data_IF_608192452305
#
_entry.id   IF_608192452305
#
_cell.length_a   1.000
_cell.length_b   1.000
_cell.length_c   1.000
_cell.angle_alpha   90.00
_cell.angle_beta   90.00
_cell.angle_gamma   90.00
#
_symmetry.space_group_name_H-M   'P 1'
#
loop_
_entity.id
_entity.type
_entity.pdbx_description
1 polymer ?
#
# COMPACT_ATOMS: atom_id res chain seq x y z
N UNK A 1 3.33 24.38 -3.61
CA UNK A 1 2.75 23.32 -2.68
C UNK A 1 3.48 22.34 -4.02
N UNK A 2 4.02 21.28 -3.68
CA UNK A 2 4.12 20.35 -4.72
C UNK A 2 3.21 19.38 -4.75
N UNK A 3 2.51 19.21 -5.77
CA UNK A 3 1.21 18.62 -5.91
C UNK A 3 1.73 17.15 -6.19
N UNK A 4 1.27 16.67 -5.53
CA UNK A 4 2.17 14.69 -6.22
C UNK A 4 1.32 14.42 -7.21
N UNK A 5 1.86 14.49 -8.09
CA UNK A 5 1.67 13.56 -9.67
C UNK A 5 1.03 12.37 -9.51
N UNK A 6 1.13 11.38 -8.49
CA UNK A 6 0.19 10.08 -8.02
C UNK A 6 0.21 10.08 -6.45
N UNK A 7 -0.88 9.86 -5.96
CA UNK A 7 -1.29 9.38 -4.32
C UNK A 7 -1.90 8.21 -3.77
N UNK A 8 -1.10 7.67 -3.38
CA UNK A 8 -1.64 6.59 -2.65
C UNK A 8 -2.22 6.63 -0.85
N UNK A 9 -3.41 6.73 -1.02
CA UNK A 9 -4.41 6.22 -0.15
C UNK A 9 -4.37 4.88 0.39
N UNK A 10 -4.40 4.52 2.18
CA UNK A 10 -5.18 3.72 2.92
C UNK A 10 -5.87 3.88 3.52
N UNK A 11 -6.74 2.54 3.54
CA UNK A 11 -8.20 2.52 4.56
C UNK A 11 -8.05 1.62 5.39
N UNK A 12 -8.14 1.50 6.51
CA UNK A 12 -7.65 0.48 7.69
C UNK A 12 -9.43 0.11 8.33
N UNK A 13 -10.30 -0.92 7.73
CA UNK A 13 -11.65 -1.35 8.51
C UNK A 13 -11.09 -2.54 9.12
N UNK A 14 -11.85 -2.33 10.43
CA UNK A 14 -12.14 -3.38 11.21
C UNK A 14 -13.33 -3.99 11.27
N UNK A 15 -13.21 -5.63 10.74
CA UNK A 15 -13.99 -6.51 10.59
C UNK A 15 -14.68 -7.44 11.97
N UNK A 16 -15.24 -8.51 12.22
CA UNK A 16 -15.09 -8.88 13.27
C UNK A 16 -14.08 -10.41 13.71
N UNK A 17 -13.43 -10.58 12.76
CA UNK A 17 -12.38 -11.43 12.62
C UNK A 17 -10.92 -11.12 11.61
N UNK A 18 -10.87 -10.00 11.68
CA UNK A 18 -9.74 -9.38 10.69
C UNK A 18 -9.83 -8.28 10.26
N UNK A 19 -8.23 -7.17 10.41
CA UNK A 19 -8.71 -6.02 9.49
C UNK A 19 -8.29 -6.27 8.04
N UNK A 20 -8.64 -5.48 7.70
CA UNK A 20 -8.78 -5.12 5.59
C UNK A 20 -8.42 -4.03 5.73
N UNK A 21 -7.60 -3.84 4.83
CA UNK A 21 -6.64 -2.47 4.08
C UNK A 21 -6.92 -2.43 3.03
N UNK A 22 -7.89 -1.22 2.35
CA UNK A 22 -7.90 -0.98 1.18
C UNK A 22 -7.20 0.04 0.20
N UNK A 23 -6.49 -0.03 -0.15
CA UNK A 23 -5.45 0.94 -0.98
C UNK A 23 -6.04 1.54 -1.83
N UNK A 24 -5.78 2.56 -2.80
CA UNK A 24 -5.73 3.15 -4.22
C UNK A 24 -4.69 4.25 -4.30
N UNK A 25 -4.19 3.46 -5.29
CA UNK A 25 -3.12 4.38 -6.06
C UNK A 25 -3.56 5.31 -7.19
N UNK A 26 -3.57 6.33 -7.36
CA UNK A 26 -4.17 7.35 -8.48
C UNK A 26 -3.08 8.37 -9.30
N UNK A 27 -3.43 8.52 -10.10
CA UNK A 27 -2.50 9.32 -10.72
C UNK A 27 -3.65 10.47 -10.70
N UNK A 28 -3.00 11.81 -10.13
CA UNK A 28 -3.63 12.81 -10.37
C UNK A 28 -3.03 14.11 -11.03
N UNK A 29 -2.24 13.14 -12.30
CA UNK A 29 -1.41 13.92 -13.42
C UNK A 29 -2.12 14.43 -14.00
N UNK A 30 -1.95 14.76 -15.64
CA UNK A 30 -2.82 15.31 -16.70
C UNK A 30 -2.11 14.09 -17.55
N UNK A 31 -0.90 13.32 -17.18
CA UNK A 31 -0.18 12.96 -18.59
C UNK A 31 -0.29 10.95 -17.67
N UNK A 32 0.32 10.05 -18.60
CA UNK A 32 0.47 8.91 -18.22
C UNK A 32 1.46 8.68 -17.07
N UNK A 33 1.37 7.75 -16.42
CA UNK A 33 2.70 7.15 -15.66
C UNK A 33 2.78 6.26 -15.55
N UNK A 34 3.99 5.38 -16.10
CA UNK A 34 4.54 3.87 -16.50
C UNK A 34 5.18 3.80 -14.99
N UNK A 35 4.74 2.60 -14.65
CA UNK A 35 5.20 1.78 -13.24
C UNK A 35 6.00 0.28 -13.83
N UNK A 36 7.22 0.28 -13.45
CA UNK A 36 8.27 -0.41 -13.39
C UNK A 36 7.93 -1.75 -12.53
N UNK A 37 8.00 -3.26 -12.80
CA UNK A 37 8.46 -4.36 -11.03
C UNK A 37 9.34 -5.19 -11.59
N UNK A 38 9.88 -5.51 -11.17
CA UNK A 38 11.59 -6.42 -11.01
C UNK A 38 10.52 -7.75 -10.37
N UNK A 39 9.67 -7.74 -10.08
CA UNK A 39 8.80 -8.83 -9.49
C UNK A 39 7.87 -8.95 -9.50
N UNK A 40 6.95 -10.13 -9.23
CA UNK A 40 5.25 -9.97 -8.83
C UNK A 40 4.58 -9.29 -7.84
N UNK A 41 5.66 -8.93 -6.89
CA UNK A 41 4.99 -7.98 -5.69
C UNK A 41 4.95 -6.83 -6.28
N UNK A 42 3.25 -6.22 -5.96
CA UNK A 42 3.12 -4.91 -6.33
C UNK A 42 2.91 -4.00 -5.11
N UNK A 43 3.01 -4.46 -4.01
CA UNK A 43 2.73 -3.30 -2.66
C UNK A 43 3.73 -4.31 -1.71
N UNK A 44 4.06 -3.14 -0.42
CA UNK A 44 4.19 -4.16 0.56
C UNK A 44 3.24 -3.14 1.65
N UNK A 45 3.34 -4.36 2.85
CA UNK A 45 1.94 -3.68 3.62
C UNK A 45 2.56 -3.88 5.32
N UNK A 46 2.98 -2.92 5.98
CA UNK A 46 3.37 -3.42 7.19
C UNK A 46 2.46 -2.79 8.19
N UNK A 47 2.19 -3.48 9.43
CA UNK A 47 1.56 -2.59 10.27
C UNK A 47 2.12 -2.78 11.54
N UNK A 48 2.55 -1.59 12.45
CA UNK A 48 3.13 -1.57 13.81
C UNK A 48 2.36 -1.24 14.76
N UNK A 49 2.36 -1.32 16.02
CA UNK A 49 2.23 -1.29 17.15
C UNK A 49 2.31 0.31 18.09
N UNK A 50 1.87 1.03 18.70
CA UNK A 50 2.48 2.05 19.62
C UNK A 50 3.86 1.95 20.40
N UNK A 51 4.63 0.99 19.98
CA UNK A 51 6.09 0.64 20.49
C UNK A 51 7.04 0.40 19.51
N UNK A 52 6.37 0.86 17.91
CA UNK A 52 6.81 0.58 16.23
C UNK A 52 7.37 -1.59 16.17
N UNK A 53 6.62 -1.93 17.10
CA UNK A 53 6.63 -3.44 16.71
C UNK A 53 6.17 -3.44 15.75
N UNK A 54 6.74 -4.89 14.34
CA UNK A 54 6.31 -5.26 13.35
C UNK A 54 4.37 -6.49 13.81
N UNK A 55 3.75 -5.96 13.80
CA UNK A 55 1.95 -6.67 14.14
C UNK A 55 2.02 -7.75 13.20
N UNK A 56 1.97 -6.95 11.35
CA UNK A 56 1.96 -7.94 10.23
C UNK A 56 2.96 -7.06 9.45
N UNK A 57 2.72 -8.65 8.04
CA UNK A 57 3.71 -7.93 6.95
C UNK A 57 3.40 -8.22 5.62
N UNK A 58 2.54 -7.84 5.07
CA UNK A 58 1.83 -8.36 3.88
C UNK A 58 3.14 -9.61 2.91
N UNK A 59 3.97 -9.42 2.92
CA UNK A 59 5.16 -10.23 2.24
C UNK A 59 5.82 -11.30 3.08
N UNK A 60 5.27 -11.49 3.97
CA UNK A 60 5.77 -12.56 4.99
C UNK A 60 4.89 -14.03 4.86
N UNK A 61 5.61 -14.77 4.59
CA UNK A 61 5.48 -16.06 3.94
C UNK A 61 4.78 -16.54 2.64
N UNK A 62 4.98 -15.12 1.57
CA UNK A 62 5.07 -15.03 0.18
C UNK A 62 5.99 -15.18 -0.40
N UNK A 63 6.04 -16.29 -1.78
CA UNK A 63 6.86 -16.24 -2.87
C UNK A 63 6.45 -15.14 -3.71
N UNK A 64 7.29 -14.36 -4.79
CA UNK A 64 6.43 -13.22 -5.98
C UNK A 64 7.78 -14.50 -6.67
N UNK A 65 6.86 -14.05 -8.20
CA UNK A 65 7.54 -14.51 -9.45
C UNK A 65 8.56 -13.40 -9.76
N UNK A 66 9.83 -13.81 -10.21
CA UNK A 66 11.05 -13.45 -10.75
C UNK A 66 11.07 -12.74 -12.36
N UNK A 67 9.62 -11.80 -12.61
CA UNK A 67 9.54 -11.45 -14.00
C UNK A 67 8.88 -9.77 -13.61
N UNK A 68 9.91 -9.05 -14.97
CA UNK A 68 9.50 -7.96 -15.27
C UNK A 68 8.48 -7.52 -15.52
N UNK A 69 7.59 -6.09 -15.11
CA UNK A 69 6.16 -5.60 -15.63
C UNK A 69 5.88 -4.54 -15.37
N UNK A 70 5.34 -4.13 -16.15
CA UNK A 70 4.95 -2.37 -16.01
C UNK A 70 3.20 -2.71 -15.90
N UNK A 71 2.87 -1.35 -15.26
CA UNK A 71 1.69 -0.78 -15.39
C UNK A 71 1.40 0.66 -15.70
N UNK A 72 0.92 1.25 -16.21
CA UNK A 72 0.63 2.01 -16.68
C UNK A 72 -0.64 2.80 -16.18
N UNK A 73 -0.97 4.06 -15.85
CA UNK A 73 -1.65 4.54 -15.13
C UNK A 73 -2.06 5.70 -16.34
N UNK A 74 -3.46 5.99 -16.26
CA UNK A 74 -3.55 6.88 -17.40
C UNK A 74 -3.98 8.13 -16.87
N UNK A 75 -4.04 9.66 -16.76
CA UNK A 75 -4.54 10.78 -16.31
C UNK A 75 -5.77 10.70 -15.61
N UNK A 76 -6.16 10.47 -14.35
CA UNK A 76 -7.18 10.29 -13.46
C UNK A 76 -7.47 8.80 -13.11
N UNK A 77 -6.57 7.95 -13.64
CA UNK A 77 -6.78 6.85 -13.37
C UNK A 77 -6.10 6.03 -11.80
N UNK A 78 -7.01 4.42 -11.60
CA UNK A 78 -6.79 4.33 -10.26
C UNK A 78 -6.13 3.12 -10.35
N UNK A 79 -5.49 2.84 -9.24
CA UNK A 79 -4.95 1.35 -9.34
C UNK A 79 -5.69 0.92 -7.50
N UNK A 80 -6.47 0.07 -7.68
CA UNK A 80 -7.28 -0.25 -6.62
C UNK A 80 -6.66 -1.61 -5.66
N UNK A 81 -6.27 -1.61 -4.37
CA UNK A 81 -5.62 -3.37 -4.62
C UNK A 81 -5.92 -3.31 -2.54
N UNK A 82 -5.99 -4.75 -2.00
CA UNK A 82 -6.43 -4.93 -0.48
C UNK A 82 -5.58 -5.84 -0.18
N UNK A 83 -5.16 -6.11 1.12
CA UNK A 83 -4.68 -6.94 1.91
C UNK A 83 -5.50 -7.07 3.18
N UNK A 84 -5.60 -8.48 3.92
CA UNK A 84 -6.35 -8.80 5.03
C UNK A 84 -5.22 -8.93 5.75
N UNK A 85 -5.39 -8.11 6.92
CA UNK A 85 -4.64 -9.31 8.55
C UNK A 85 -5.52 -9.71 9.04
N UNK A 86 -5.53 -11.43 8.65
CA UNK A 86 -6.67 -12.34 9.08
C UNK A 86 -6.49 -12.93 10.88
N UNK A 87 -6.55 -11.63 11.79
CA UNK A 87 -6.08 -11.21 12.94
C UNK A 87 -6.89 -9.97 13.39
N UNK A 88 -7.76 -9.90 14.45
CA UNK A 88 -7.82 -8.47 14.89
C UNK A 88 -6.97 -8.50 16.88
N UNK A 89 -6.07 -7.92 16.70
CA UNK A 89 -4.78 -7.41 17.60
C UNK A 89 -5.83 -7.22 18.74
N UNK A 90 -5.09 -6.85 19.88
CA UNK A 90 -5.36 -6.34 21.23
C UNK A 90 -5.99 -4.72 21.14
N UNK A 91 -7.00 -3.84 21.70
CA UNK A 91 -7.75 -2.72 21.06
C UNK A 91 -6.47 -1.61 21.75
N UNK A 92 -6.43 -0.90 20.90
CA UNK A 92 -5.24 0.55 20.48
C UNK A 92 -5.09 0.69 19.38
N UNK A 93 -4.17 1.62 19.68
CA UNK A 93 -3.65 2.53 17.81
C UNK A 93 -2.53 1.50 17.65
N UNK A 94 -2.54 1.75 16.63
CA UNK A 94 -1.95 0.78 15.27
C UNK A 94 -1.64 1.67 14.18
N UNK A 95 -0.18 1.47 13.35
CA UNK A 95 -0.08 2.44 11.92
C UNK A 95 0.55 1.21 10.79
N UNK A 96 -1.09 1.46 9.69
CA UNK A 96 -0.27 0.85 9.10
C UNK A 96 0.70 1.46 7.74
N UNK A 97 1.76 1.01 7.25
CA UNK A 97 2.41 1.55 6.06
C UNK A 97 2.39 0.53 5.04
N UNK A 98 2.34 1.47 3.97
CA UNK A 98 1.84 0.62 2.56
C UNK A 98 3.50 1.64 1.56
N UNK A 99 3.67 0.46 0.73
CA UNK A 99 4.95 0.95 -0.07
C UNK A 99 4.42 0.59 -1.23
N UNK A 100 3.99 1.02 -2.57
CA UNK A 100 4.29 0.60 -3.92
C UNK A 100 5.03 0.09 -4.11
N UNK A 101 5.37 -1.05 -4.71
CA UNK A 101 6.64 -1.22 -5.33
C UNK A 101 6.75 -1.05 -7.28
N UNK A 102 5.80 -0.54 -7.69
CA UNK A 102 6.17 0.03 -9.03
C UNK A 102 7.46 1.22 -8.96
N UNK A 103 8.45 1.07 -9.66
CA UNK A 103 8.94 2.15 -9.65
C UNK A 103 8.45 3.42 -11.22
N UNK A 104 8.26 4.59 -11.29
CA UNK A 104 8.34 5.34 -12.30
C UNK A 104 9.14 6.26 -12.07
N UNK A 105 9.64 6.76 -13.51
CA UNK A 105 10.69 7.57 -14.25
C UNK A 105 10.54 9.08 -12.95
N UNK A 106 11.39 9.82 -12.66
CA UNK A 106 11.23 10.90 -12.22
C UNK A 106 10.41 11.07 -10.49
N UNK A 107 10.00 9.67 -10.11
CA UNK A 107 8.94 9.49 -8.93
C UNK A 107 10.06 8.95 -7.91
N UNK A 108 10.04 9.89 -6.46
CA UNK A 108 10.18 8.82 -5.25
C UNK A 108 9.06 8.21 -4.79
N UNK A 109 10.29 6.58 -4.58
CA UNK A 109 8.59 5.92 -3.74
C UNK A 109 7.70 6.19 -3.29
N UNK A 110 6.58 5.79 -4.01
CA UNK A 110 5.42 6.08 -3.47
C UNK A 110 5.05 5.06 -2.29
N UNK A 111 4.35 5.71 -1.42
CA UNK A 111 4.19 5.34 0.33
C UNK A 111 3.11 6.35 1.19
N UNK A 112 2.30 5.44 1.60
CA UNK A 112 1.69 5.70 2.79
C UNK A 112 1.70 5.34 3.88
N UNK A 113 1.35 6.06 5.20
CA UNK A 113 0.61 5.84 5.91
C UNK A 113 -0.18 6.75 6.80
N UNK A 114 -0.90 5.42 7.61
CA UNK A 114 -1.45 5.81 8.41
C UNK A 114 -1.96 5.46 9.71
N UNK A 115 -2.43 5.58 10.52
CA UNK A 115 -2.76 5.57 11.72
C UNK A 115 -4.19 5.08 12.17
N UNK A 116 -4.88 3.55 12.99
CA UNK A 116 -6.39 3.41 12.56
C UNK A 116 -6.32 2.98 14.11
N UNK A 117 -7.11 2.39 14.78
CA UNK A 117 -7.56 2.16 15.93
C UNK A 117 -8.47 0.62 15.77
N UNK A 118 -7.64 -0.11 16.27
CA UNK A 118 -8.94 -1.04 17.31
C UNK A 118 -9.24 -1.07 18.91
N UNK A 119 -10.89 -1.63 18.23
CA UNK A 119 -11.76 -1.50 19.18
C UNK A 119 -12.05 -2.71 20.35
#
# INVERSE_FOLDING_TARGET
MENQEVVLSVDAIQEPEQIKFNMSLKNQSERAVEFQFSTGQKFELVVYDSDNKERYRYSKDKMFTQAFQNLTLEPGETYDFSDVWKEVPEPGTYEVKVTFKGRAENLKQIQAVQQFEVK
#
